data_IF_975711517670
#
_entry.id   IF_975711517670
#
_cell.length_a   1.000
_cell.length_b   1.000
_cell.length_c   1.000
_cell.angle_alpha   90.00
_cell.angle_beta   90.00
_cell.angle_gamma   90.00
#
_symmetry.space_group_name_H-M   'P 1'
#
loop_
_entity.id
_entity.type
_entity.pdbx_description
1 polymer ?
#
# COMPACT_ATOMS: atom_id res chain seq x y z
N UNK A 1 -18.38 -77.68 16.31
CA UNK A 1 -18.04 -76.75 17.08
C UNK A 1 -17.35 -75.13 16.64
N UNK A 2 -18.67 -74.15 16.35
CA UNK A 2 -18.86 -73.18 15.36
C UNK A 2 -18.45 -72.19 16.80
N UNK A 3 -16.54 -71.53 16.29
CA UNK A 3 -16.28 -70.06 17.59
C UNK A 3 -17.49 -68.84 16.44
N UNK A 4 -17.81 -68.20 17.83
CA UNK A 4 -18.67 -66.86 16.99
C UNK A 4 -16.77 -65.91 17.27
N UNK A 5 -16.79 -65.38 16.07
CA UNK A 5 -15.91 -63.89 16.46
C UNK A 5 -16.98 -63.06 16.99
N UNK A 6 -15.84 -62.19 17.94
CA UNK A 6 -16.72 -60.89 18.68
C UNK A 6 -16.68 -60.01 17.33
N UNK A 7 -17.91 -59.26 17.04
CA UNK A 7 -17.93 -58.23 15.91
C UNK A 7 -17.72 -56.88 16.53
N UNK A 8 -17.00 -56.43 17.68
CA UNK A 8 -16.68 -55.83 18.27
C UNK A 8 -15.36 -54.81 18.03
N UNK A 9 -14.69 -55.01 16.74
CA UNK A 9 -13.63 -55.06 16.62
C UNK A 9 -13.52 -54.27 15.45
N UNK A 10 -14.40 -54.10 14.63
CA UNK A 10 -14.30 -53.16 13.25
C UNK A 10 -14.56 -52.18 13.24
N UNK A 11 -15.66 -51.05 14.74
CA UNK A 11 -16.06 -50.16 14.74
C UNK A 11 -15.33 -49.03 15.44
N UNK A 12 -14.08 -49.22 15.99
CA UNK A 12 -12.75 -48.63 16.44
C UNK A 12 -11.69 -48.17 15.46
N UNK A 13 -11.88 -48.48 14.43
CA UNK A 13 -10.83 -47.89 13.35
C UNK A 13 -11.04 -47.13 12.43
N UNK A 14 -12.00 -46.98 12.50
CA UNK A 14 -12.85 -45.48 11.41
C UNK A 14 -13.19 -44.34 12.12
N UNK A 15 -13.17 -44.34 13.20
CA UNK A 15 -12.79 -43.12 14.28
C UNK A 15 -11.78 -42.06 14.71
N UNK A 16 -10.57 -42.75 14.33
CA UNK A 16 -9.48 -41.91 14.13
C UNK A 16 -8.85 -41.15 12.34
N UNK A 17 -9.33 -41.43 11.80
CA UNK A 17 -8.89 -41.05 10.48
C UNK A 17 -10.19 -39.32 9.61
N UNK A 18 -10.75 -39.11 10.65
CA UNK A 18 -11.34 -37.69 10.00
C UNK A 18 -10.65 -36.43 10.84
N UNK A 19 -9.71 -36.45 11.52
CA UNK A 19 -9.23 -35.58 12.41
C UNK A 19 -7.80 -34.86 11.73
N UNK A 20 -7.60 -35.03 10.56
CA UNK A 20 -6.18 -34.76 9.68
C UNK A 20 -7.25 -34.16 8.40
N UNK A 21 -7.97 -32.69 8.79
CA UNK A 21 -8.88 -32.15 8.02
C UNK A 21 -8.18 -30.56 8.19
N UNK A 22 -7.68 -29.49 7.24
CA UNK A 22 -7.54 -28.54 6.97
C UNK A 22 -6.91 -27.83 8.16
N UNK A 23 -5.66 -27.82 8.06
CA UNK A 23 -4.73 -26.67 8.34
C UNK A 23 -5.10 -25.71 6.64
N UNK A 24 -6.29 -25.25 6.37
CA UNK A 24 -5.95 -24.61 5.15
C UNK A 24 -4.96 -23.58 6.00
N UNK A 25 -4.00 -23.56 5.27
CA UNK A 25 -3.16 -21.62 5.42
C UNK A 25 -4.00 -20.87 4.42
N UNK A 26 -4.63 -20.22 5.55
CA UNK A 26 -5.22 -18.71 5.32
C UNK A 26 -3.99 -17.84 4.44
N UNK A 27 -4.47 -17.87 3.24
CA UNK A 27 -3.19 -16.82 2.57
C UNK A 27 -3.46 -15.81 3.23
N UNK A 28 -2.62 -14.98 3.15
CA UNK A 28 -2.19 -13.52 4.61
C UNK A 28 -3.37 -12.46 3.44
N UNK A 29 -4.42 -12.46 4.50
CA UNK A 29 -5.58 -11.22 4.32
C UNK A 29 -4.80 -9.93 3.75
N UNK A 30 -4.72 -9.74 2.86
CA UNK A 30 -4.40 -8.35 2.54
C UNK A 30 -5.11 -7.44 3.12
N UNK A 31 -4.33 -6.64 4.15
CA UNK A 31 -5.00 -5.34 4.48
C UNK A 31 -5.40 -4.34 4.04
N UNK A 32 -6.95 -3.62 4.10
CA UNK A 32 -7.38 -3.25 2.98
C UNK A 32 -6.92 -1.64 3.34
N UNK A 33 -6.86 -0.75 2.44
CA UNK A 33 -6.57 0.50 3.05
C UNK A 33 -7.45 1.30 2.92
N UNK A 34 -7.55 2.24 3.83
CA UNK A 34 -9.29 2.96 4.40
C UNK A 34 -8.56 3.76 4.81
N UNK A 35 -9.27 5.29 4.14
CA UNK A 35 -8.44 6.44 4.25
C UNK A 35 -9.95 7.40 4.54
N UNK A 36 -10.02 8.15 5.56
CA UNK A 36 -11.35 8.93 5.99
C UNK A 36 -11.16 10.33 4.42
N UNK A 37 -12.06 10.91 4.33
CA UNK A 37 -11.62 12.14 3.97
C UNK A 37 -11.36 13.38 4.72
N UNK A 38 -10.65 14.09 4.56
CA UNK A 38 -10.04 15.27 5.39
C UNK A 38 -8.83 14.49 5.79
N UNK A 39 -8.18 13.49 5.49
CA UNK A 39 -6.96 12.44 6.48
C UNK A 39 -5.69 13.34 5.80
N UNK A 40 -4.80 13.69 6.66
CA UNK A 40 -3.46 14.03 6.04
C UNK A 40 -2.23 12.92 5.75
N UNK A 41 -2.24 12.19 4.98
CA UNK A 41 -1.05 11.40 4.50
C UNK A 41 0.07 12.19 3.93
N UNK A 42 1.14 11.12 4.16
CA UNK A 42 2.43 11.81 3.16
C UNK A 42 2.71 10.38 2.45
N UNK A 43 2.92 11.08 0.94
CA UNK A 43 3.53 10.45 0.02
C UNK A 43 4.86 10.76 -0.53
N UNK A 44 5.85 9.67 -0.83
CA UNK A 44 6.94 9.86 -0.85
C UNK A 44 7.26 10.02 -2.59
N UNK A 45 7.85 10.78 -3.13
CA UNK A 45 7.77 10.95 -4.38
C UNK A 45 8.88 10.18 -4.81
N UNK A 46 8.64 9.41 -5.72
CA UNK A 46 8.85 7.91 -6.88
C UNK A 46 9.88 8.84 -7.54
N UNK A 47 9.42 9.25 -8.58
CA UNK A 47 10.29 10.12 -9.69
C UNK A 47 10.90 11.53 -9.17
N UNK A 48 11.81 12.10 -9.96
CA UNK A 48 11.94 13.20 -9.75
C UNK A 48 11.19 13.92 -10.33
N UNK A 49 10.44 15.07 -9.34
CA UNK A 49 9.44 16.30 -10.07
C UNK A 49 10.64 17.40 -10.58
N UNK A 50 10.25 18.03 -11.93
CA UNK A 50 10.80 19.35 -11.99
C UNK A 50 10.08 19.81 -12.30
N UNK A 51 9.70 21.25 -11.81
CA UNK A 51 8.85 22.10 -11.67
C UNK A 51 9.28 23.55 -12.75
N UNK A 52 10.64 23.19 -13.81
CA UNK A 52 10.81 23.92 -14.55
C UNK A 52 11.34 23.62 -15.22
N UNK A 53 10.99 23.49 -16.96
CA UNK A 53 11.41 22.81 -17.83
C UNK A 53 12.62 22.88 -18.36
N UNK A 54 13.44 22.31 -18.10
CA UNK A 54 14.62 22.59 -18.73
C UNK A 54 16.17 22.52 -17.30
N UNK A 55 15.89 22.81 -15.82
CA UNK A 55 17.31 22.39 -15.05
C UNK A 55 16.83 21.67 -14.08
N UNK A 56 17.94 20.42 -14.76
CA UNK A 56 18.18 19.45 -13.69
C UNK A 56 18.41 19.78 -11.95
N UNK A 57 19.08 21.13 -11.54
CA UNK A 57 19.81 21.14 -10.90
C UNK A 57 18.16 22.05 -9.51
N UNK A 58 17.51 22.18 -10.58
CA UNK A 58 16.00 22.42 -9.50
C UNK A 58 14.77 21.76 -9.41
N UNK A 59 15.14 20.03 -8.97
CA UNK A 59 14.21 19.47 -9.01
C UNK A 59 14.05 18.97 -7.80
N UNK A 60 12.96 18.47 -7.35
CA UNK A 60 12.67 17.94 -6.38
C UNK A 60 13.40 15.97 -6.44
N UNK A 61 14.06 15.96 -5.20
CA UNK A 61 14.71 14.60 -5.57
C UNK A 61 13.61 13.59 -5.11
N UNK A 62 13.99 12.15 -6.08
CA UNK A 62 13.04 11.05 -5.50
C UNK A 62 13.10 10.97 -3.85
N UNK A 63 12.16 10.72 -2.70
CA UNK A 63 12.11 10.66 -1.58
C UNK A 63 11.40 12.00 -0.93
N UNK A 64 11.17 12.96 -2.02
CA UNK A 64 10.63 14.17 -1.13
C UNK A 64 9.16 13.83 -1.26
N UNK A 65 8.51 14.49 0.14
CA UNK A 65 7.62 14.31 1.28
C UNK A 65 6.24 15.20 0.64
N UNK A 66 5.38 14.56 0.25
CA UNK A 66 4.04 15.24 -0.30
C UNK A 66 3.06 15.59 1.25
N UNK A 67 2.87 16.31 1.56
CA UNK A 67 1.29 15.90 2.68
C UNK A 67 0.57 16.13 2.28
N UNK A 68 -0.67 15.27 1.98
CA UNK A 68 -1.74 15.58 1.21
C UNK A 68 -3.17 15.38 2.20
N UNK A 69 -3.89 16.57 2.04
CA UNK A 69 -5.35 16.54 2.67
C UNK A 69 -5.92 15.85 2.00
N UNK A 70 -6.80 14.56 2.05
CA UNK A 70 -7.64 13.82 0.88
C UNK A 70 -8.92 14.66 0.89
N UNK A 71 -9.73 14.97 -0.28
CA UNK A 71 -11.23 15.43 0.02
C UNK A 71 -12.09 14.35 -0.23
N UNK A 72 -12.23 12.99 -0.49
CA UNK A 72 -12.91 12.24 -0.66
C UNK A 72 -12.30 10.70 0.10
N UNK A 73 -12.60 9.97 0.96
CA UNK A 73 -12.54 8.63 1.21
C UNK A 73 -12.21 7.71 0.00
N UNK A 74 -11.66 6.72 0.50
CA UNK A 74 -10.80 5.69 -0.03
C UNK A 74 -11.39 4.54 0.85
N UNK A 75 -11.70 2.95 0.52
CA UNK A 75 -11.78 2.15 0.51
C UNK A 75 -11.83 0.82 -0.16
N UNK A 76 -10.43 0.30 0.02
CA UNK A 76 -10.07 -0.76 -1.10
C UNK A 76 -11.00 -1.79 -1.04
N UNK A 77 -12.12 -2.20 -0.05
CA UNK A 77 -13.20 -2.92 0.37
C UNK A 77 -14.05 -2.89 -0.75
N UNK A 78 -14.03 -1.69 -1.41
CA UNK A 78 -15.10 -1.32 -1.97
C UNK A 78 -14.85 -0.58 -3.01
N UNK A 79 -14.28 0.17 -3.12
CA UNK A 79 -13.48 1.00 -4.71
C UNK A 79 -12.62 -0.62 -5.58
N UNK A 80 -12.57 -0.10 -6.62
CA UNK A 80 -12.00 -1.05 -7.40
C UNK A 80 -10.67 -0.17 -7.69
N UNK A 81 -10.15 -1.30 -8.24
CA UNK A 81 -8.77 -0.72 -9.36
C UNK A 81 -8.87 0.49 -9.89
N UNK A 82 -7.95 1.35 -10.17
CA UNK A 82 -7.96 3.03 -10.74
C UNK A 82 -8.91 3.36 -10.00
N UNK A 83 -9.71 3.51 -9.40
CA UNK A 83 -10.74 4.64 -8.03
C UNK A 83 -9.50 5.48 -7.98
N UNK A 84 -10.56 6.80 -8.28
CA UNK A 84 -10.11 8.18 -8.52
C UNK A 84 -9.53 8.87 -6.86
N UNK A 85 -8.66 9.29 -6.18
CA UNK A 85 -8.85 10.41 -5.23
C UNK A 85 -8.08 12.01 -5.52
N UNK A 86 -8.83 12.84 -4.74
CA UNK A 86 -8.66 13.85 -4.89
C UNK A 86 -8.62 14.75 -3.44
N UNK A 87 -7.09 15.48 -3.43
CA UNK A 87 -6.81 16.53 -2.32
C UNK A 87 -5.65 17.35 -2.74
N UNK A 88 -5.28 17.70 -1.89
CA UNK A 88 -4.53 19.38 -1.94
C UNK A 88 -3.46 19.16 -1.16
N UNK A 89 -2.03 19.84 -0.98
CA UNK A 89 -0.85 19.65 -1.02
C UNK A 89 -1.36 20.64 0.84
N UNK A 90 -0.83 19.88 2.20
CA UNK A 90 -1.18 20.52 3.26
C UNK A 90 -0.12 21.55 3.29
N UNK A 91 1.27 20.95 3.08
CA UNK A 91 2.13 21.90 3.28
C UNK A 91 2.83 22.29 1.85
N UNK A 92 3.24 23.32 1.53
CA UNK A 92 4.67 24.12 0.26
C UNK A 92 5.31 23.29 0.39
N UNK A 93 6.08 22.83 -1.18
CA UNK A 93 7.07 21.93 -1.71
C UNK A 93 8.10 23.12 -1.74
N UNK A 94 9.56 23.19 -0.78
CA UNK A 94 10.51 24.63 -0.93
C UNK A 94 11.61 23.91 -1.50
N UNK A 95 11.89 24.37 -2.40
CA UNK A 95 13.57 24.10 -2.70
C UNK A 95 14.32 25.37 -2.62
N UNK A 96 15.50 25.26 -2.38
CA UNK A 96 16.61 26.18 -1.92
C UNK A 96 16.21 27.47 -1.68
N UNK A 97 15.12 27.57 -0.24
CA UNK A 97 14.53 28.30 0.65
C UNK A 97 13.27 28.93 -0.36
N UNK A 98 12.82 28.94 -1.44
CA UNK A 98 11.83 29.40 -2.26
C UNK A 98 10.64 28.48 -2.15
N UNK A 99 9.02 28.77 -1.89
CA UNK A 99 7.84 28.28 -2.48
C UNK A 99 7.68 28.36 -3.89
N UNK A 100 8.16 26.87 -3.89
CA UNK A 100 8.03 26.19 -5.65
C UNK A 100 6.50 26.11 -5.74
N UNK A 101 5.93 25.24 -5.08
CA UNK A 101 4.58 24.68 -4.93
C UNK A 101 3.91 25.19 -4.03
N UNK A 102 2.64 25.42 -3.66
CA UNK A 102 1.75 26.42 -3.14
C UNK A 102 1.30 25.39 -1.78
N UNK A 103 1.00 25.13 -0.39
CA UNK A 103 -0.09 24.55 -0.01
C UNK A 103 -1.37 24.57 -0.91
N UNK A 104 -2.04 24.13 -0.88
CA UNK A 104 -3.80 24.07 -1.32
C UNK A 104 -3.73 23.29 -3.09
N UNK A 105 -2.73 23.25 -3.19
CA UNK A 105 -2.28 23.12 -4.88
C UNK A 105 -3.05 21.44 -5.23
N UNK A 106 -3.99 21.16 -6.20
CA UNK A 106 -4.63 20.26 -6.34
C UNK A 106 -3.87 18.85 -6.52
N UNK A 107 -4.19 17.86 -5.75
CA UNK A 107 -3.73 16.62 -5.85
C UNK A 107 -4.68 15.90 -6.62
N UNK A 108 -3.99 14.74 -7.34
CA UNK A 108 -4.93 13.68 -8.08
C UNK A 108 -4.75 12.80 -8.09
N UNK A 109 -4.94 11.25 -7.67
CA UNK A 109 -4.41 10.03 -7.48
C UNK A 109 -5.21 8.81 -7.74
N UNK A 110 -4.80 7.82 -8.05
CA UNK A 110 -5.31 6.41 -8.29
C UNK A 110 -5.13 5.55 -7.14
N UNK A 111 -6.23 4.66 -6.49
CA UNK A 111 -5.53 3.95 -6.14
C UNK A 111 -5.49 2.37 -6.91
N UNK A 112 -4.37 1.77 -6.58
CA UNK A 112 -3.87 0.76 -7.63
C UNK A 112 -3.79 -0.35 -6.72
N UNK A 113 -4.42 -1.18 -7.46
CA UNK A 113 -3.71 -2.85 -7.30
C UNK A 113 -2.24 -3.33 -7.64
N UNK A 114 -1.85 -3.38 -6.92
CA UNK A 114 -0.20 -4.20 -7.08
C UNK A 114 -0.29 -5.74 -6.87
N UNK A 115 0.27 -6.60 -7.47
CA UNK A 115 0.29 -8.11 -7.42
C UNK A 115 2.17 -8.30 -7.50
N UNK A 116 2.11 -8.94 -6.59
CA UNK A 116 3.31 -9.66 -5.95
C UNK A 116 4.17 -10.57 -7.72
N UNK A 117 5.32 -10.08 -8.03
CA UNK A 117 6.41 -11.31 -8.72
C UNK A 117 6.53 -12.07 -8.15
N UNK A 118 6.44 -12.50 -6.93
CA UNK A 118 7.53 -13.58 -6.27
C UNK A 118 6.28 -14.45 -5.85
N UNK A 119 5.18 -13.81 -4.98
CA UNK A 119 4.22 -14.30 -5.01
C UNK A 119 3.07 -14.57 -5.60
N UNK A 120 2.62 -15.54 -6.59
CA UNK A 120 1.36 -15.21 -7.60
C UNK A 120 0.17 -15.36 -6.82
N UNK A 121 -0.36 -15.46 -5.84
CA UNK A 121 -1.41 -14.81 -4.72
C UNK A 121 -1.17 -13.86 -4.31
N UNK A 122 -0.04 -12.92 -3.84
CA UNK A 122 -0.10 -11.67 -3.04
C UNK A 122 -0.09 -10.16 -4.02
N UNK A 123 -1.11 -10.01 -3.88
CA UNK A 123 -1.39 -8.02 -3.67
C UNK A 123 -1.69 -7.54 -2.86
N UNK A 124 -1.53 -6.44 -3.19
CA UNK A 124 -1.84 -5.38 -2.23
C UNK A 124 -2.29 -3.83 -3.13
N UNK A 125 -3.16 -3.09 -2.19
CA UNK A 125 -3.41 -1.91 -2.54
C UNK A 125 -2.28 -0.69 -2.81
N UNK A 126 -2.45 -0.10 -3.19
CA UNK A 126 -1.40 1.39 -2.99
C UNK A 126 -1.93 2.32 -3.33
N UNK A 127 -2.02 3.95 -2.74
CA UNK A 127 -2.83 5.11 -2.96
C UNK A 127 -0.98 5.52 -4.26
N UNK A 128 -1.65 5.93 -5.34
CA UNK A 128 -0.46 6.54 -6.11
C UNK A 128 -0.94 7.80 -6.74
N UNK A 129 -0.32 9.15 -6.21
CA UNK A 129 -0.25 10.40 -6.88
C UNK A 129 0.17 10.40 -7.97
N UNK A 130 -0.56 10.84 -8.95
CA UNK A 130 -0.66 10.82 -10.81
C UNK A 130 -0.48 12.36 -11.21
N UNK A 131 -0.85 13.17 -10.67
CA UNK A 131 -0.81 14.55 -10.99
C UNK A 131 -0.74 15.41 -9.45
N UNK A 132 -0.31 16.78 -10.32
CA UNK A 132 -0.08 18.22 -9.20
C UNK A 132 -0.35 19.21 -10.00
N UNK A 133 -1.29 19.67 -9.33
CA UNK A 133 -2.28 21.23 -10.43
C UNK A 133 -1.70 22.76 -9.31
N UNK A 134 -1.07 23.29 -9.98
CA UNK A 134 -0.66 24.63 -9.11
C UNK A 134 -0.75 25.59 -10.03
N UNK A 135 -1.73 27.07 -9.79
CA UNK A 135 -1.60 28.23 -10.77
C UNK A 135 -2.01 27.99 -12.04
N UNK A 136 -2.91 26.82 -12.08
CA UNK A 136 -3.12 26.68 -13.56
C UNK A 136 -1.94 25.42 -14.51
N UNK A 137 -1.20 25.30 -13.98
CA UNK A 137 0.03 24.61 -14.48
C UNK A 137 0.02 23.10 -13.39
N UNK A 138 0.14 22.29 -14.92
CA UNK A 138 0.10 20.61 -13.88
C UNK A 138 1.36 20.16 -14.21
N UNK A 139 1.52 19.40 -13.43
CA UNK A 139 2.68 18.33 -13.46
C UNK A 139 2.73 16.95 -13.03
N UNK A 140 2.48 16.06 -14.33
CA UNK A 140 2.80 14.46 -13.96
C UNK A 140 4.09 14.17 -12.90
N UNK A 141 3.53 13.40 -11.71
CA UNK A 141 4.67 12.57 -10.98
C UNK A 141 4.14 11.49 -10.62
N UNK A 142 5.05 10.84 -10.12
CA UNK A 142 4.45 9.52 -9.29
C UNK A 142 4.90 9.56 -7.99
N UNK A 143 4.31 9.45 -7.08
CA UNK A 143 4.15 8.97 -5.66
C UNK A 143 3.19 8.63 -4.97
N UNK A 144 3.76 7.98 -3.52
CA UNK A 144 3.43 6.74 -3.36
C UNK A 144 3.18 6.43 -1.65
N UNK A 145 2.34 6.27 -0.62
CA UNK A 145 2.32 6.03 0.86
C UNK A 145 3.59 5.42 1.28
N UNK A 146 4.22 4.16 0.46
CA UNK A 146 5.77 3.49 0.60
C UNK A 146 6.86 4.13 0.19
N UNK A 147 7.99 4.40 1.22
CA UNK A 147 8.96 5.13 0.77
C UNK A 147 9.54 4.29 -0.95
N UNK A 148 9.34 3.07 -0.83
CA UNK A 148 10.61 1.90 -1.38
C UNK A 148 9.48 1.38 -2.51
N UNK A 149 8.18 2.09 -3.93
CA UNK A 149 7.48 1.33 -4.14
C UNK A 149 8.36 0.89 -5.29
N UNK A 150 9.24 0.81 -5.76
CA UNK A 150 9.97 0.47 -6.83
C UNK A 150 11.26 -0.55 -6.66
N UNK A 151 11.36 -0.17 -5.44
CA UNK A 151 12.76 -1.24 -4.55
C UNK A 151 12.35 -2.60 -4.11
N UNK A 152 11.69 -3.67 -4.60
CA UNK A 152 11.73 -4.74 -3.76
C UNK A 152 12.94 -5.35 -2.98
N UNK A 153 13.90 -4.37 -3.15
CA UNK A 153 14.84 -4.86 -1.75
C UNK A 153 15.32 -4.32 -0.69
N UNK A 154 14.68 -3.28 -0.45
CA UNK A 154 14.71 -2.45 0.83
C UNK A 154 13.50 -2.55 2.07
N UNK A 155 13.04 -4.11 2.78
CA UNK A 155 12.14 -3.90 3.73
C UNK A 155 12.44 -3.55 5.11
N UNK A 156 12.26 -2.23 5.68
CA UNK A 156 12.44 -1.42 6.82
C UNK A 156 12.92 -2.85 7.87
N UNK A 157 13.93 -2.76 8.60
CA UNK A 157 14.19 -3.90 9.59
C UNK A 157 13.21 -3.70 10.33
N UNK A 158 12.12 -4.75 10.82
CA UNK A 158 11.42 -4.97 11.67
C UNK A 158 12.05 -4.84 13.07
N UNK A 159 11.86 -3.97 13.98
CA UNK A 159 11.82 -3.67 15.31
C UNK A 159 12.68 -4.26 15.91
N UNK A 160 14.26 -3.77 16.76
CA UNK A 160 14.67 -4.58 17.59
C UNK A 160 14.04 -4.18 18.55
N UNK A 161 13.80 -5.53 19.22
CA UNK A 161 13.07 -5.85 20.51
C UNK A 161 14.17 -5.17 21.58
N UNK A 162 13.67 -4.60 22.23
CA UNK A 162 14.58 -3.77 23.34
C UNK A 162 14.76 -5.43 24.53
N UNK A 163 15.69 -5.43 25.08
CA UNK A 163 16.27 -6.50 25.86
C UNK A 163 16.12 -6.15 27.25
N UNK A 164 15.23 -5.88 27.82
CA UNK A 164 15.26 -5.69 29.25
C UNK A 164 16.37 -6.52 30.18
N UNK A 165 17.38 -5.72 31.06
CA UNK A 165 18.29 -5.97 32.03
C UNK A 165 17.66 -5.24 33.47
#
# INVERSE_FOLDING_TARGET
MAQLMPRSLVAALCFLSLLAAATYSQAPAVAPVRVAAGSVLKFHLQTRLNPTAGDALDAFPKGTVLEVRMFNSIDSAVDRDGAEFHGTLAAPLVLGGEVIIRSEAEVRGLLVLLRSRSHPHGFRYELLITRLTDRGKSYDLTASLTPSFLDPGTQPASGSKPTAK
#
